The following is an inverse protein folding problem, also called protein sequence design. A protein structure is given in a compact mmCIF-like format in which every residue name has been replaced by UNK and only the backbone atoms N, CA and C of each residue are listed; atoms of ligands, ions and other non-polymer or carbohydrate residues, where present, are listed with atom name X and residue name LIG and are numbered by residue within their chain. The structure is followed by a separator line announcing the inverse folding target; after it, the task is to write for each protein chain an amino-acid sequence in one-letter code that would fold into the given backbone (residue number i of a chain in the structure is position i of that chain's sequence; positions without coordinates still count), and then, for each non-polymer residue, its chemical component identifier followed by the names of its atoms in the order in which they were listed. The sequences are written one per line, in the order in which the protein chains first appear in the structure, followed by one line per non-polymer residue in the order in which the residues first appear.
data_IF_382762462837
#
_entry.id   IF_382762462837
#
_cell.length_a   1.000
_cell.length_b   1.000
_cell.length_c   1.000
_cell.angle_alpha   90.00
_cell.angle_beta   90.00
_cell.angle_gamma   90.00
#
_symmetry.space_group_name_H-M   'P 1'
#
loop_
_entity.id
_entity.type
_entity.pdbx_description
1 polymer ?
#
# COMPACT_ATOMS: atom_id res chain seq x y z
N UNK A 1 19.52 28.10 32.08
CA UNK A 1 20.41 27.37 30.87
C UNK A 1 20.32 28.47 29.67
N UNK A 2 21.35 27.90 28.39
CA UNK A 2 21.69 28.80 27.79
C UNK A 2 21.22 27.76 26.23
N UNK A 3 20.61 28.36 25.40
CA UNK A 3 20.27 27.67 23.82
C UNK A 3 21.40 27.00 23.80
N UNK A 4 22.49 27.28 23.63
CA UNK A 4 23.44 26.44 23.23
C UNK A 4 23.54 25.07 24.04
N UNK A 5 23.51 25.40 25.51
CA UNK A 5 23.78 24.14 26.55
C UNK A 5 22.74 23.12 25.74
N UNK A 6 21.35 23.67 25.90
CA UNK A 6 19.94 23.10 25.80
C UNK A 6 20.53 21.99 24.04
N UNK A 7 20.92 22.65 23.34
CA UNK A 7 21.22 22.11 21.93
C UNK A 7 22.09 20.60 21.75
N UNK A 8 23.28 20.66 22.86
CA UNK A 8 24.05 20.13 22.95
C UNK A 8 23.84 18.77 24.09
N UNK A 9 22.98 19.46 24.53
CA UNK A 9 22.57 18.26 25.25
C UNK A 9 21.75 17.13 24.78
N UNK A 10 20.84 17.50 24.02
CA UNK A 10 19.72 17.39 22.86
C UNK A 10 20.13 16.38 22.09
N UNK A 11 21.68 16.59 21.50
CA UNK A 11 22.25 16.49 20.59
C UNK A 11 23.27 15.38 21.26
N UNK A 12 23.85 15.56 22.65
CA UNK A 12 24.31 14.41 23.57
C UNK A 12 23.82 12.95 23.73
N UNK A 13 22.59 13.56 24.15
CA UNK A 13 21.10 12.55 24.51
C UNK A 13 20.37 11.45 23.47
N UNK A 14 20.23 12.27 22.18
CA UNK A 14 20.05 11.34 20.96
C UNK A 14 20.74 11.68 19.97
N UNK A 15 20.84 10.17 19.61
CA UNK A 15 21.66 9.99 18.42
C UNK A 15 21.22 10.02 17.36
N UNK A 16 22.06 10.64 16.17
CA UNK A 16 21.55 10.93 15.21
C UNK A 16 20.93 12.42 14.37
N UNK A 17 20.86 13.18 15.50
CA UNK A 17 20.46 14.59 15.57
C UNK A 17 21.39 15.45 14.80
N UNK A 18 20.58 16.33 13.93
CA UNK A 18 21.39 16.79 13.12
C UNK A 18 20.92 18.69 13.90
N UNK A 19 21.45 19.80 13.95
CA UNK A 19 21.12 20.84 14.12
C UNK A 19 21.66 21.42 13.37
N UNK A 20 21.02 22.55 12.98
CA UNK A 20 20.63 23.19 11.65
C UNK A 20 20.53 25.30 11.96
N UNK A 21 21.55 25.59 12.20
CA UNK A 21 21.49 27.20 12.63
C UNK A 21 20.86 27.90 10.94
N UNK A 22 19.76 28.74 10.96
CA UNK A 22 19.37 29.36 10.12
C UNK A 22 18.53 30.75 10.40
N UNK A 23 18.66 31.96 10.11
CA UNK A 23 18.13 33.03 10.93
C UNK A 23 17.82 33.70 12.39
N UNK A 24 18.62 33.08 13.07
CA UNK A 24 18.73 33.55 14.20
C UNK A 24 17.75 32.41 15.57
N UNK A 25 17.99 31.43 14.37
CA UNK A 25 16.95 29.73 14.72
C UNK A 25 17.59 28.68 14.66
N UNK A 26 17.60 27.69 15.41
CA UNK A 26 18.75 26.31 15.59
C UNK A 26 17.06 25.55 15.47
N UNK A 27 17.33 24.49 14.04
CA UNK A 27 16.01 23.86 13.96
C UNK A 27 16.55 22.34 14.22
N UNK A 28 16.62 21.63 14.59
CA UNK A 28 16.98 19.63 15.50
C UNK A 28 15.85 19.11 14.49
N UNK A 29 16.52 18.38 13.70
CA UNK A 29 16.50 17.31 12.45
C UNK A 29 17.22 16.23 13.44
N UNK A 30 15.88 14.76 12.99
CA UNK A 30 16.74 13.31 13.07
C UNK A 30 17.07 13.14 11.69
N UNK A 31 18.29 13.05 11.50
CA UNK A 31 19.00 12.78 10.26
C UNK A 31 20.23 11.67 10.10
N UNK A 32 20.25 10.26 10.55
CA UNK A 32 21.24 10.18 10.94
C UNK A 32 22.18 9.42 9.62
N UNK A 33 23.14 9.70 9.68
CA UNK A 33 24.04 9.74 8.00
C UNK A 33 23.97 10.77 6.76
N UNK A 34 22.77 11.94 7.26
CA UNK A 34 22.31 12.45 6.50
C UNK A 34 21.40 12.16 5.26
N UNK A 35 20.91 11.04 5.27
CA UNK A 35 20.43 10.17 4.75
C UNK A 35 19.02 10.96 3.55
N UNK A 36 18.20 11.63 4.42
CA UNK A 36 17.33 12.42 3.46
C UNK A 36 17.73 14.15 3.67
N UNK A 37 17.43 14.57 2.19
CA UNK A 37 17.55 15.91 2.20
C UNK A 37 17.87 16.85 3.43
N UNK A 38 16.07 16.21 3.85
CA UNK A 38 16.26 17.72 5.35
C UNK A 38 15.94 17.08 6.07
N UNK A 39 15.99 15.91 6.20
CA UNK A 39 15.69 14.96 7.70
C UNK A 39 14.54 15.24 8.43
N UNK A 40 14.35 14.66 9.63
CA UNK A 40 12.50 15.14 10.26
C UNK A 40 12.80 15.94 11.33
N UNK A 41 12.10 17.22 11.03
CA UNK A 41 11.99 18.15 11.74
C UNK A 41 11.13 17.89 13.12
N UNK A 42 11.88 17.96 15.24
CA UNK A 42 11.04 17.91 15.66
C UNK A 42 11.31 19.29 17.28
N UNK A 43 12.27 19.67 17.28
CA UNK A 43 12.69 20.68 18.12
C UNK A 43 13.45 21.80 17.51
N UNK A 44 12.88 23.30 17.60
CA UNK A 44 13.77 24.79 17.58
C UNK A 44 14.12 25.58 18.75
N UNK A 45 15.46 25.73 18.54
CA UNK A 45 15.87 27.25 19.23
C UNK A 45 15.46 28.50 18.20
N UNK A 46 14.67 29.49 19.11
CA UNK A 46 15.19 30.67 18.59
C UNK A 46 15.14 31.55 19.67
N UNK A 47 15.96 32.87 18.70
CA UNK A 47 16.82 33.71 19.95
C UNK A 47 15.95 35.04 19.36
N UNK A 48 15.35 35.05 18.30
CA UNK A 48 15.21 36.27 17.30
C UNK A 48 13.76 36.50 16.92
N UNK A 49 12.77 37.20 16.81
CA UNK A 49 11.67 37.17 16.70
C UNK A 49 11.35 37.22 14.62
N UNK A 50 10.13 36.87 14.46
CA UNK A 50 10.44 36.82 12.78
C UNK A 50 9.18 37.84 12.29
N UNK A 51 9.45 37.67 11.39
CA UNK A 51 8.19 38.96 10.37
C UNK A 51 7.06 38.58 10.95
N UNK A 52 6.66 37.15 10.84
CA UNK A 52 5.13 36.60 11.00
C UNK A 52 5.32 36.03 12.31
N UNK A 53 6.22 35.85 13.31
CA UNK A 53 5.93 35.41 14.80
C UNK A 53 6.89 36.08 15.80
N UNK A 54 6.16 36.89 16.07
CA UNK A 54 6.20 37.97 17.42
C UNK A 54 5.67 38.22 18.84
N UNK A 55 4.66 37.25 19.08
CA UNK A 55 4.20 37.44 20.03
C UNK A 55 5.09 36.87 21.74
N UNK A 56 5.92 36.13 21.31
CA UNK A 56 7.17 35.77 22.11
C UNK A 56 7.91 36.89 22.64
N UNK A 57 8.16 37.93 21.82
CA UNK A 57 8.74 39.48 22.27
C UNK A 57 10.27 38.39 22.03
N UNK A 58 10.77 38.02 21.61
CA UNK A 58 12.12 37.30 21.53
C UNK A 58 13.27 38.58 21.60
N UNK A 59 13.11 39.15 20.93
CA UNK A 59 14.15 40.53 20.83
C UNK A 59 14.11 41.29 22.46
N UNK A 60 14.33 40.42 23.31
CA UNK A 60 15.04 40.89 24.82
C UNK A 60 16.36 40.22 25.42
N UNK A 61 17.50 40.48 25.82
CA UNK A 61 18.37 39.97 25.88
C UNK A 61 18.39 39.01 26.95
N UNK A 62 19.04 37.66 26.47
CA UNK A 62 19.26 36.29 27.11
C UNK A 62 17.93 35.34 27.28
N UNK A 63 16.60 36.82 26.00
CA UNK A 63 15.82 35.56 25.75
C UNK A 63 15.72 34.18 24.78
N UNK A 64 15.54 33.20 24.99
CA UNK A 64 15.46 32.54 23.74
C UNK A 64 13.38 31.23 24.10
N UNK A 65 13.11 31.14 22.87
CA UNK A 65 12.13 30.06 22.92
C UNK A 65 12.80 28.43 22.31
N UNK A 66 12.10 27.50 23.33
CA UNK A 66 12.03 26.21 23.05
C UNK A 66 10.97 25.68 22.20
N UNK A 67 11.01 25.51 21.23
CA UNK A 67 9.46 24.83 20.92
C UNK A 67 10.00 23.36 20.19
N UNK A 68 8.63 22.65 20.35
CA UNK A 68 8.94 20.75 20.36
C UNK A 68 7.18 20.58 20.17
N UNK A 69 7.76 19.62 18.56
CA UNK A 69 6.29 19.37 17.86
C UNK A 69 6.12 17.90 18.99
N UNK A 70 4.50 18.22 19.74
CA UNK A 70 3.77 17.34 20.22
C UNK A 70 3.04 16.23 19.95
N UNK A 71 3.47 14.77 20.06
CA UNK A 71 2.03 14.37 20.06
C UNK A 71 0.81 14.64 20.53
N UNK A 72 -0.36 13.33 19.48
CA UNK A 72 -1.63 14.33 19.88
C UNK A 72 -2.39 14.36 21.57
N UNK A 73 -2.14 13.24 21.63
CA UNK A 73 -1.86 12.73 23.14
C UNK A 73 -1.58 13.63 23.96
N UNK A 74 -0.45 14.03 24.25
CA UNK A 74 0.18 15.24 25.21
C UNK A 74 0.04 16.14 24.93
N UNK A 75 -0.16 16.69 24.02
CA UNK A 75 -0.77 18.24 23.51
C UNK A 75 -2.37 18.24 24.31
N UNK A 76 -3.09 17.18 23.93
CA UNK A 76 -4.47 17.12 24.62
C UNK A 76 -4.28 17.25 26.18
N UNK A 77 -3.39 16.23 26.78
CA UNK A 77 -3.21 16.47 28.22
C UNK A 77 -2.95 17.50 28.91
N UNK A 78 -2.51 18.57 28.07
CA UNK A 78 -1.21 19.71 28.48
C UNK A 78 -1.93 20.78 28.51
N UNK A 79 -2.81 20.59 26.94
CA UNK A 79 -3.40 22.13 26.50
C UNK A 79 -4.55 21.82 26.03
N UNK A 80 -5.39 20.67 26.43
CA UNK A 80 -6.87 20.24 25.41
C UNK A 80 -7.03 20.66 24.18
N UNK A 81 -8.31 21.10 23.97
CA UNK A 81 -8.26 21.30 22.35
C UNK A 81 -7.41 21.97 21.52
N UNK A 82 -6.70 21.31 20.41
CA UNK A 82 -5.64 22.13 19.36
C UNK A 82 -6.95 23.89 19.16
N UNK A 83 -5.99 25.26 19.51
CA UNK A 83 -6.55 26.14 18.42
C UNK A 83 -6.98 25.82 16.71
N UNK A 84 -8.11 27.16 16.81
CA UNK A 84 -7.93 27.55 15.47
C UNK A 84 -6.81 28.16 14.96
N UNK A 85 -6.22 27.43 13.47
CA UNK A 85 -4.92 28.26 12.79
C UNK A 85 -4.93 29.93 12.73
N UNK A 86 -4.51 30.35 13.55
CA UNK A 86 -4.57 32.30 13.37
C UNK A 86 -4.30 32.51 11.48
N UNK A 87 -4.62 33.92 11.45
CA UNK A 87 -4.18 34.08 10.30
C UNK A 87 -2.78 34.80 10.10
N UNK A 88 -2.59 35.09 8.93
CA UNK A 88 -1.13 35.32 8.60
C UNK A 88 -0.75 36.61 9.38
N UNK A 89 0.72 36.07 10.59
CA UNK A 89 0.98 37.17 11.02
C UNK A 89 0.39 37.30 12.31
N UNK A 90 -0.41 36.63 12.86
CA UNK A 90 -1.15 36.41 13.72
C UNK A 90 -1.00 35.42 14.93
N UNK A 91 -1.49 35.17 15.94
CA UNK A 91 -1.10 34.55 17.31
C UNK A 91 -2.40 34.02 17.22
N UNK A 92 -2.69 32.45 17.82
CA UNK A 92 -3.74 31.84 18.27
C UNK A 92 -4.43 32.67 19.54
N UNK A 93 -5.45 32.45 19.99
CA UNK A 93 -6.46 32.70 20.62
C UNK A 93 -6.35 31.98 22.09
N UNK A 94 -5.63 31.55 22.63
CA UNK A 94 -5.40 30.37 24.15
C UNK A 94 -5.27 30.79 25.16
N UNK A 95 -5.49 32.62 25.20
CA UNK A 95 -5.39 33.16 26.61
C UNK A 95 -4.11 33.02 27.49
N UNK A 96 -3.07 32.77 26.77
CA UNK A 96 -1.76 33.06 27.42
C UNK A 96 -0.79 34.41 27.24
N UNK A 97 0.09 34.45 27.96
CA UNK A 97 0.60 35.51 28.01
C UNK A 97 2.12 34.81 27.51
N UNK A 98 2.31 34.68 25.63
CA UNK A 98 3.27 34.38 25.01
C UNK A 98 4.65 35.37 25.68
N UNK A 99 4.84 35.83 26.26
CA UNK A 99 5.95 36.54 26.89
C UNK A 99 6.47 36.31 27.96
N UNK A 100 6.13 35.58 28.84
CA UNK A 100 6.43 34.65 29.94
C UNK A 100 7.33 33.90 29.95
N UNK A 101 8.09 33.97 30.75
CA UNK A 101 9.77 33.32 31.22
C UNK A 101 9.28 31.80 32.19
N UNK A 102 10.10 30.23 31.66
CA UNK A 102 9.76 29.69 32.27
C UNK A 102 8.26 29.34 32.18
N UNK A 103 7.45 29.30 32.09
CA UNK A 103 6.21 28.52 31.45
C UNK A 103 6.35 27.67 29.85
N UNK A 104 5.76 26.72 30.53
CA UNK A 104 5.04 25.99 29.31
C UNK A 104 4.22 26.19 28.87
N UNK A 105 3.56 26.47 27.18
CA UNK A 105 2.85 26.97 26.53
C UNK A 105 2.19 26.31 25.33
N UNK A 106 1.00 26.62 24.68
CA UNK A 106 1.04 26.56 23.39
C UNK A 106 2.16 27.26 22.74
N UNK A 107 2.77 26.98 21.31
CA UNK A 107 3.23 27.35 20.53
C UNK A 107 2.13 28.85 19.90
N UNK A 108 2.45 30.33 19.63
CA UNK A 108 1.75 31.07 19.75
C UNK A 108 1.23 30.99 17.99
N UNK A 109 1.90 30.38 16.84
CA UNK A 109 1.54 30.24 15.38
C UNK A 109 1.41 28.85 15.12
N UNK A 110 1.90 27.94 15.88
CA UNK A 110 1.62 26.56 15.62
C UNK A 110 1.03 25.79 16.42
N UNK A 111 0.38 26.22 17.63
CA UNK A 111 -0.58 25.45 18.23
C UNK A 111 -1.42 24.86 17.54
N UNK A 112 -2.32 25.26 16.72
CA UNK A 112 -3.02 24.44 15.69
C UNK A 112 -2.58 23.29 15.14
N UNK A 113 -1.12 22.99 14.87
CA UNK A 113 -0.58 21.45 14.51
C UNK A 113 -0.18 20.60 15.46
N UNK A 114 -0.13 21.26 16.92
CA UNK A 114 0.06 20.81 17.96
C UNK A 114 1.43 20.80 18.25
N UNK A 115 2.27 22.29 18.21
CA UNK A 115 3.72 22.54 18.95
C UNK A 115 2.97 23.18 20.34
N UNK A 116 3.70 22.86 20.76
CA UNK A 116 4.59 23.76 22.22
C UNK A 116 5.46 24.33 22.53
N UNK A 117 5.68 25.47 23.21
CA UNK A 117 6.99 26.24 23.71
C UNK A 117 6.80 26.34 25.09
N UNK A 118 8.18 27.31 25.63
CA UNK A 118 8.85 27.67 26.86
C UNK A 118 9.95 28.74 26.78
N UNK A 119 9.80 29.63 27.32
CA UNK A 119 10.66 30.65 26.85
C UNK A 119 11.90 30.72 28.06
N UNK A 120 13.31 30.41 27.88
CA UNK A 120 14.32 30.50 28.36
C UNK A 120 14.34 29.47 29.78
N UNK A 121 13.97 28.24 29.32
CA UNK A 121 13.96 27.51 30.81
C UNK A 121 15.32 27.29 31.50
N UNK A 122 14.88 27.18 33.06
CA UNK A 122 15.53 26.99 33.99
C UNK A 122 16.31 25.57 33.75
N UNK A 123 16.83 24.52 34.53
CA UNK A 123 17.21 23.53 34.78
C UNK A 123 16.32 22.88 35.05
N UNK A 124 15.67 23.14 36.05
CA UNK A 124 14.49 22.79 36.52
C UNK A 124 13.35 22.01 35.25
N UNK A 125 13.11 23.39 34.67
CA UNK A 125 11.76 23.25 33.73
C UNK A 125 12.29 22.54 32.29
N UNK A 126 13.80 22.53 31.92
CA UNK A 126 14.27 21.82 31.10
C UNK A 126 14.32 20.61 30.79
N UNK A 127 14.56 19.74 32.36
CA UNK A 127 14.90 18.39 32.55
C UNK A 127 12.94 17.90 32.99
N UNK A 128 12.13 18.78 33.23
CA UNK A 128 10.53 17.92 33.12
C UNK A 128 9.82 18.27 31.90
N UNK A 129 10.43 19.50 30.90
CA UNK A 129 9.75 19.20 29.43
C UNK A 129 10.81 17.67 28.84
N UNK A 130 11.83 17.75 28.89
CA UNK A 130 12.92 16.67 28.54
C UNK A 130 12.28 15.61 27.62
N UNK A 131 10.87 14.72 28.51
CA UNK A 131 10.28 13.51 28.41
C UNK A 131 9.43 14.29 26.76
N UNK A 132 9.19 15.22 26.69
CA UNK A 132 8.13 15.64 25.55
C UNK A 132 9.03 15.85 24.06
N UNK A 133 10.66 16.22 24.64
CA UNK A 133 11.47 16.65 23.43
C UNK A 133 11.82 14.82 23.33
N UNK A 134 12.09 14.12 23.48
CA UNK A 134 12.13 12.63 23.62
C UNK A 134 11.31 12.35 22.92
N UNK A 135 9.80 11.94 23.31
CA UNK A 135 8.40 11.95 22.43
C UNK A 135 8.70 12.17 21.32
N UNK A 136 8.90 13.82 21.19
CA UNK A 136 9.33 14.59 19.68
C UNK A 136 9.97 13.38 18.76
N UNK A 137 11.16 13.77 19.36
CA UNK A 137 12.49 12.58 18.77
C UNK A 137 12.03 11.35 17.97
N UNK A 138 11.23 10.81 19.12
CA UNK A 138 11.04 8.95 18.60
C UNK A 138 9.94 9.65 17.61
N UNK A 139 8.97 10.00 17.33
CA UNK A 139 8.04 10.37 16.11
C UNK A 139 8.73 10.88 15.11
N UNK A 140 9.95 11.52 15.40
CA UNK A 140 10.79 12.12 13.93
C UNK A 140 11.57 10.82 13.51
N UNK A 141 11.86 9.99 14.36
CA UNK A 141 12.46 8.65 14.07
C UNK A 141 11.72 7.89 13.36
N UNK A 142 10.72 7.82 14.05
CA UNK A 142 9.54 6.80 13.09
C UNK A 142 9.03 7.31 11.37
N UNK A 143 8.45 8.88 11.42
CA UNK A 143 8.59 9.44 10.11
C UNK A 143 10.20 9.53 9.56
N UNK A 144 11.07 9.04 10.13
CA UNK A 144 12.40 8.73 9.18
C UNK A 144 12.31 7.61 8.39
N UNK A 145 11.93 7.01 9.47
CA UNK A 145 12.65 5.11 9.06
C UNK A 145 11.08 5.36 7.83
N UNK A 146 10.13 5.65 7.95
CA UNK A 146 9.23 5.58 6.70
C UNK A 146 9.15 6.33 5.89
N UNK A 147 10.38 7.76 5.68
CA UNK A 147 10.58 8.52 4.56
C UNK A 147 11.59 7.59 4.04
N UNK A 148 12.69 6.82 5.10
CA UNK A 148 13.82 6.01 4.60
C UNK A 148 13.24 4.73 3.33
N UNK A 149 12.27 4.25 3.92
CA UNK A 149 11.91 3.15 3.12
C UNK A 149 11.37 3.41 1.46
N UNK A 150 10.54 5.24 2.10
CA UNK A 150 10.20 5.11 0.30
C UNK A 150 10.88 5.98 -0.45
N UNK A 151 11.97 6.61 0.65
CA UNK A 151 13.26 7.06 -0.64
C UNK A 151 13.96 6.39 -1.27
N UNK A 152 14.85 5.39 -0.17
CA UNK A 152 14.97 4.38 -0.94
C UNK A 152 14.72 4.06 -2.39
N UNK A 153 15.13 3.84 -4.14
CA UNK A 153 14.95 3.25 -4.65
C UNK A 153 14.03 1.16 -4.23
N UNK A 154 13.21 0.80 -4.33
CA UNK A 154 12.67 -0.51 -4.03
C UNK A 154 14.11 -0.99 -4.69
N UNK A 155 15.07 -1.40 -3.02
CA UNK A 155 15.87 -2.40 -3.49
C UNK A 155 15.33 -3.31 -3.47
N UNK A 156 15.68 -4.14 -4.50
CA UNK A 156 15.82 -5.80 -4.63
C UNK A 156 16.74 -6.27 -3.65
N UNK A 157 15.85 -6.29 -2.19
CA UNK A 157 16.20 -7.09 -1.18
C UNK A 157 16.90 -8.08 -1.78
N UNK A 158 17.39 -8.72 -1.35
CA UNK A 158 17.65 -10.42 -1.40
C UNK A 158 16.72 -11.21 -1.25
N UNK A 159 15.73 -11.31 -2.19
CA UNK A 159 14.44 -11.63 -2.13
C UNK A 159 15.05 -13.62 -2.15
N UNK A 160 14.85 -14.45 -1.86
CA UNK A 160 14.90 -15.85 -2.03
C UNK A 160 14.78 -15.37 -3.34
N UNK A 161 15.34 -15.43 -4.49
CA UNK A 161 15.05 -15.60 -6.32
C UNK A 161 14.44 -16.61 -6.02
N UNK A 162 13.14 -16.93 -6.31
CA UNK A 162 11.98 -17.42 -6.71
C UNK A 162 12.19 -18.11 -7.65
N UNK A 163 12.60 -19.28 -7.83
CA UNK A 163 12.93 -19.84 -8.69
C UNK A 163 11.78 -18.95 -10.20
N UNK A 164 12.34 -19.26 -11.35
CA UNK A 164 11.43 -18.77 -12.64
C UNK A 164 10.51 -20.01 -12.45
N UNK A 165 8.91 -19.42 -12.29
CA UNK A 165 7.73 -19.73 -11.96
C UNK A 165 7.84 -20.86 -13.90
N UNK A 166 7.75 -21.68 -14.26
CA UNK A 166 7.74 -22.08 -15.37
C UNK A 166 6.56 -21.95 -15.91
N UNK A 167 6.11 -21.76 -17.58
CA UNK A 167 4.85 -21.40 -18.25
C UNK A 167 4.59 -23.13 -18.42
N UNK A 168 3.28 -23.21 -19.03
CA UNK A 168 2.11 -24.52 -19.37
C UNK A 168 2.24 -24.43 -20.69
N UNK A 169 3.34 -25.09 -21.13
CA UNK A 169 3.15 -25.56 -22.48
C UNK A 169 2.06 -25.91 -23.10
N UNK A 170 1.23 -26.86 -22.76
CA UNK A 170 -0.24 -27.25 -23.45
C UNK A 170 -1.12 -26.01 -23.26
N UNK A 171 -0.95 -24.69 -22.57
CA UNK A 171 -1.64 -23.97 -22.30
C UNK A 171 -1.32 -22.57 -23.10
N UNK A 172 -0.25 -22.67 -23.47
CA UNK A 172 0.97 -21.90 -24.69
C UNK A 172 -0.53 -22.21 -25.83
N UNK A 173 -0.20 -23.62 -26.14
CA UNK A 173 -0.43 -24.49 -27.52
C UNK A 173 -2.04 -24.11 -27.90
N UNK A 174 -2.63 -24.28 -26.60
CA UNK A 174 -4.18 -23.93 -26.92
C UNK A 174 -4.63 -22.89 -27.52
N UNK A 175 -3.84 -21.39 -26.86
CA UNK A 175 -4.44 -20.17 -26.85
C UNK A 175 -3.51 -19.85 -27.99
N UNK A 176 -1.97 -20.28 -28.61
CA UNK A 176 -1.74 -20.17 -29.83
C UNK A 176 -2.83 -20.45 -30.64
N UNK A 177 -3.32 -21.70 -30.85
CA UNK A 177 -4.28 -22.06 -31.57
C UNK A 177 -5.79 -21.16 -32.37
N UNK A 178 -6.05 -19.98 -31.27
CA UNK A 178 -6.90 -19.29 -31.25
C UNK A 178 -6.69 -17.40 -30.94
N UNK A 179 -5.26 -17.73 -31.59
CA UNK A 179 -4.48 -16.25 -31.26
C UNK A 179 -5.17 -15.33 -32.43
N UNK A 180 -5.44 -15.73 -33.63
CA UNK A 180 -6.68 -14.90 -34.54
C UNK A 180 -8.13 -14.61 -33.72
N UNK A 181 -8.12 -15.11 -32.56
CA UNK A 181 -10.03 -14.36 -31.76
C UNK A 181 -9.75 -13.54 -30.77
N UNK A 182 -8.42 -13.88 -30.27
CA UNK A 182 -7.83 -13.26 -28.97
C UNK A 182 -6.68 -11.84 -29.64
N UNK A 183 -6.39 -12.43 -30.82
CA UNK A 183 -5.96 -10.77 -31.34
C UNK A 183 -5.11 -9.83 -30.32
N UNK A 184 -5.31 -8.74 -30.13
CA UNK A 184 -4.16 -8.05 -29.37
C UNK A 184 -4.52 -8.80 -27.71
N UNK A 185 -5.33 -8.85 -27.55
CA UNK A 185 -6.16 -9.54 -26.21
C UNK A 185 -4.78 -10.59 -25.72
N UNK A 186 -4.11 -11.46 -26.62
CA UNK A 186 -3.50 -12.86 -26.34
C UNK A 186 -2.52 -12.99 -25.38
N UNK A 187 -1.66 -12.01 -24.73
CA UNK A 187 -0.58 -11.90 -23.99
C UNK A 187 -1.33 -11.42 -22.58
N UNK A 188 -2.23 -10.67 -22.78
CA UNK A 188 -3.30 -10.22 -21.17
C UNK A 188 -3.77 -11.55 -20.65
N UNK A 189 -4.48 -12.23 -21.84
CA UNK A 189 -5.28 -13.51 -21.64
C UNK A 189 -4.80 -14.81 -21.29
N UNK A 190 -3.33 -14.99 -22.25
CA UNK A 190 -2.12 -16.07 -21.80
C UNK A 190 -1.36 -16.24 -20.60
N UNK A 191 -1.16 -14.73 -19.90
CA UNK A 191 -0.82 -14.23 -18.77
C UNK A 191 -1.52 -14.34 -17.68
N UNK A 192 -3.29 -14.24 -17.79
CA UNK A 192 -3.89 -14.31 -16.80
C UNK A 192 -4.28 -16.01 -16.71
N UNK A 193 -4.33 -16.36 -17.45
CA UNK A 193 -4.62 -18.19 -17.30
C UNK A 193 -3.52 -18.48 -16.53
N UNK A 194 -1.98 -18.46 -16.83
CA UNK A 194 -0.65 -18.75 -16.26
C UNK A 194 -0.53 -18.35 -14.75
N UNK A 195 -0.87 -16.95 -14.53
CA UNK A 195 -1.10 -16.80 -12.97
C UNK A 195 -2.34 -17.47 -12.40
N UNK A 196 -3.74 -17.36 -12.55
CA UNK A 196 -4.44 -18.48 -12.24
C UNK A 196 -3.81 -19.36 -11.95
N UNK A 197 -3.71 -20.78 -12.82
CA UNK A 197 -2.90 -21.76 -12.48
C UNK A 197 -1.70 -22.11 -11.54
N UNK A 198 -0.80 -21.02 -11.56
CA UNK A 198 0.16 -20.90 -10.45
C UNK A 198 -0.29 -20.93 -9.26
N UNK A 199 -1.66 -20.09 -8.91
CA UNK A 199 -2.50 -19.53 -7.94
C UNK A 199 -3.09 -21.18 -7.39
N UNK A 200 -3.72 -22.03 -8.19
CA UNK A 200 -4.33 -23.45 -7.92
C UNK A 200 -3.01 -24.12 -7.42
N UNK A 201 -2.15 -24.23 -8.18
CA UNK A 201 -0.98 -25.35 -7.41
C UNK A 201 -0.63 -24.78 -6.10
N UNK A 202 -0.53 -23.46 -5.84
CA UNK A 202 -0.20 -23.21 -4.76
C UNK A 202 -0.98 -23.56 -3.94
N UNK A 203 -2.44 -23.36 -3.73
CA UNK A 203 -3.48 -23.51 -2.81
C UNK A 203 -3.60 -24.47 -2.41
N UNK A 204 -3.59 -25.93 -3.37
CA UNK A 204 -3.85 -27.06 -3.42
C UNK A 204 -2.56 -27.62 -4.21
N UNK A 205 -1.11 -28.14 -4.01
CA UNK A 205 0.09 -28.48 -4.50
C UNK A 205 -0.44 -30.06 -5.06
N UNK A 206 -1.25 -30.81 -4.33
CA UNK A 206 -1.69 -32.11 -4.63
C UNK A 206 -1.72 -32.27 -6.33
N UNK A 207 -2.78 -31.25 -6.70
CA UNK A 207 -3.57 -31.29 -7.85
C UNK A 207 -2.22 -30.81 -8.69
N UNK A 208 -1.16 -31.10 -8.99
CA UNK A 208 0.06 -30.47 -9.98
C UNK A 208 0.44 -32.06 -10.19
N UNK A 209 -0.03 -33.31 -9.56
CA UNK A 209 0.30 -34.61 -10.06
C UNK A 209 -0.79 -34.85 -11.30
N UNK A 210 -1.87 -34.38 -11.18
CA UNK A 210 -3.14 -34.58 -12.05
C UNK A 210 -3.56 -33.11 -12.89
N UNK A 211 -2.25 -32.44 -13.06
CA UNK A 211 -2.83 -31.12 -13.68
C UNK A 211 -3.50 -30.55 -15.12
N UNK A 212 -3.65 -31.89 -15.94
CA UNK A 212 -3.85 -32.00 -17.42
C UNK A 212 -5.67 -31.53 -17.04
N UNK A 213 -6.63 -31.91 -16.79
CA UNK A 213 -7.63 -31.05 -16.81
C UNK A 213 -7.86 -29.25 -16.24
N UNK A 214 -6.74 -29.18 -15.37
CA UNK A 214 -6.73 -27.69 -14.95
C UNK A 214 -6.05 -26.73 -16.09
N UNK A 215 -5.13 -27.34 -16.53
CA UNK A 215 -4.58 -26.85 -17.55
C UNK A 215 -5.01 -26.67 -19.03
N UNK A 216 -6.00 -27.37 -19.40
CA UNK A 216 -6.95 -27.53 -20.10
C UNK A 216 -8.29 -26.19 -20.00
N UNK A 217 -9.28 -26.74 -18.49
CA UNK A 217 -10.25 -26.06 -18.01
C UNK A 217 -9.24 -24.62 -18.18
N UNK A 218 -8.61 -24.47 -17.57
CA UNK A 218 -7.58 -22.97 -17.29
C UNK A 218 -7.87 -22.10 -18.85
N UNK A 219 -6.94 -23.04 -19.86
CA UNK A 219 -6.98 -21.93 -21.11
C UNK A 219 -8.43 -21.91 -21.82
N UNK A 220 -9.29 -22.97 -21.62
CA UNK A 220 -10.38 -21.98 -22.05
C UNK A 220 -11.52 -21.53 -21.67
N UNK A 221 -11.49 -21.15 -20.47
CA UNK A 221 -12.54 -20.94 -19.60
C UNK A 221 -13.14 -19.75 -19.87
N UNK A 222 -12.01 -18.55 -19.98
CA UNK A 222 -12.91 -17.26 -20.32
C UNK A 222 -12.55 -17.43 -21.96
N UNK A 223 -12.34 -18.40 -22.54
CA UNK A 223 -11.64 -18.10 -24.05
C UNK A 223 -13.18 -17.68 -24.55
N UNK A 224 -14.32 -18.12 -24.47
CA UNK A 224 -15.84 -17.49 -25.38
C UNK A 224 -16.15 -16.48 -25.20
N UNK A 225 -15.34 -15.32 -24.52
CA UNK A 225 -15.49 -13.77 -24.48
C UNK A 225 -15.07 -13.43 -25.98
N UNK A 226 -13.97 -14.07 -26.74
CA UNK A 226 -13.10 -13.35 -27.74
C UNK A 226 -13.59 -14.55 -28.85
N UNK A 227 -14.11 -15.53 -28.76
CA UNK A 227 -14.20 -16.53 -29.96
C UNK A 227 -15.94 -16.28 -30.42
N UNK A 228 -16.72 -16.19 -29.29
CA UNK A 228 -18.15 -16.06 -29.44
C UNK A 228 -18.32 -14.55 -29.56
N UNK A 229 -17.55 -13.90 -28.85
CA UNK A 229 -18.11 -12.13 -29.23
C UNK A 229 -19.36 -12.18 -28.04
N UNK A 230 -19.16 -12.63 -26.81
CA UNK A 230 -20.29 -12.41 -25.56
C UNK A 230 -19.70 -12.70 -24.09
N UNK A 231 -20.28 -11.91 -23.53
CA UNK A 231 -19.47 -12.22 -21.90
C UNK A 231 -20.87 -13.09 -21.13
N UNK A 232 -21.78 -13.85 -22.24
CA UNK A 232 -22.40 -14.96 -21.57
C UNK A 232 -21.62 -15.98 -22.36
N UNK A 233 -19.92 -16.11 -21.53
CA UNK A 233 -19.21 -17.01 -22.39
C UNK A 233 -19.07 -18.51 -21.78
N UNK A 234 -19.96 -18.91 -20.73
CA UNK A 234 -19.53 -20.11 -19.71
C UNK A 234 -19.36 -21.46 -21.15
N UNK A 235 -20.41 -21.53 -21.93
CA UNK A 235 -21.08 -22.03 -22.63
C UNK A 235 -20.50 -22.62 -23.86
N UNK A 236 -20.37 -21.27 -24.48
CA UNK A 236 -19.33 -21.28 -25.62
C UNK A 236 -17.81 -21.79 -25.50
N UNK A 237 -17.49 -21.27 -23.68
CA UNK A 237 -16.02 -21.85 -23.68
C UNK A 237 -15.88 -23.11 -23.27
N UNK A 238 -16.52 -23.60 -22.51
CA UNK A 238 -17.18 -25.38 -22.46
C UNK A 238 -17.00 -26.00 -23.25
N UNK A 239 -18.19 -25.53 -24.74
CA UNK A 239 -17.61 -26.18 -25.63
C UNK A 239 -16.49 -26.64 -26.72
N UNK A 240 -15.84 -25.49 -26.56
CA UNK A 240 -14.43 -25.54 -27.25
C UNK A 240 -13.36 -26.25 -26.45
N UNK A 241 -13.87 -26.26 -24.80
CA UNK A 241 -12.80 -27.55 -24.65
C UNK A 241 -13.08 -28.32 -24.55
N UNK A 242 -14.89 -28.81 -24.74
CA UNK A 242 -15.28 -30.47 -25.32
C UNK A 242 -14.87 -30.74 -26.23
N UNK A 243 -14.68 -29.81 -27.32
CA UNK A 243 -14.29 -30.21 -28.66
C UNK A 243 -12.48 -30.51 -29.10
N UNK A 244 -11.60 -29.65 -28.20
CA UNK A 244 -10.41 -29.79 -27.97
C UNK A 244 -10.30 -31.63 -27.47
N UNK A 245 -10.96 -31.75 -26.16
CA UNK A 245 -11.24 -32.96 -25.52
C UNK A 245 -11.28 -34.34 -26.18
N UNK A 246 -12.52 -33.85 -27.41
CA UNK A 246 -12.69 -34.78 -28.55
C UNK A 246 -11.48 -34.77 -29.85
N UNK A 247 -11.30 -34.00 -29.79
CA UNK A 247 -9.73 -34.15 -30.97
C UNK A 247 -8.79 -34.43 -30.63
N UNK A 248 -8.32 -34.87 -29.04
CA UNK A 248 -7.44 -35.58 -28.41
C UNK A 248 -7.41 -36.67 -28.08
N UNK A 249 -8.68 -37.27 -28.06
CA UNK A 249 -9.06 -38.21 -27.22
C UNK A 249 -9.29 -38.54 -25.77
N UNK A 250 -9.48 -37.33 -24.98
CA UNK A 250 -9.64 -36.85 -23.69
C UNK A 250 -11.08 -36.93 -23.21
N UNK A 251 -11.90 -37.31 -23.75
CA UNK A 251 -13.30 -36.99 -23.24
C UNK A 251 -13.46 -37.74 -21.75
N UNK A 252 -12.99 -38.59 -21.61
CA UNK A 252 -13.02 -38.91 -20.15
C UNK A 252 -12.97 -37.82 -18.87
N UNK A 253 -11.71 -36.70 -19.39
CA UNK A 253 -11.66 -35.74 -18.06
C UNK A 253 -12.52 -34.51 -18.27
N UNK A 254 -13.30 -34.33 -19.49
CA UNK A 254 -14.36 -33.69 -19.58
C UNK A 254 -15.59 -33.23 -18.64
N UNK A 255 -16.02 -34.41 -17.94
CA UNK A 255 -16.71 -33.79 -16.88
C UNK A 255 -15.75 -32.98 -15.41
N UNK A 256 -14.87 -33.32 -15.38
CA UNK A 256 -13.96 -32.13 -14.31
C UNK A 256 -13.87 -31.07 -15.43
N UNK A 257 -13.31 -30.98 -16.25
CA UNK A 257 -13.02 -29.55 -17.33
C UNK A 257 -14.46 -28.83 -17.25
N UNK A 258 -15.54 -29.06 -17.40
CA UNK A 258 -16.36 -28.17 -17.54
C UNK A 258 -17.01 -27.93 -16.35
N UNK A 259 -17.13 -28.41 -15.29
CA UNK A 259 -17.53 -28.10 -13.87
C UNK A 259 -16.15 -26.60 -13.41
N UNK A 260 -14.93 -26.88 -14.06
CA UNK A 260 -14.47 -25.55 -13.27
C UNK A 260 -14.74 -24.74 -14.84
N UNK A 261 -14.99 -24.58 -15.57
CA UNK A 261 -15.49 -23.71 -16.60
C UNK A 261 -16.79 -22.95 -15.95
N UNK A 262 -17.59 -24.06 -15.38
CA UNK A 262 -19.15 -23.73 -15.68
C UNK A 262 -19.28 -22.79 -14.22
N UNK A 263 -18.26 -23.35 -13.30
CA UNK A 263 -18.56 -23.39 -11.73
C UNK A 263 -17.44 -21.77 -11.04
N UNK A 264 -16.27 -21.71 -11.75
CA UNK A 264 -14.82 -20.82 -11.70
C UNK A 264 -15.87 -19.02 -10.88
N UNK A 265 -17.24 -19.15 -11.54
CA UNK A 265 -17.41 -17.60 -10.89
C UNK A 265 -18.29 -17.90 -9.66
N UNK A 266 -18.76 -19.23 -9.50
CA UNK A 266 -19.51 -19.50 -8.16
C UNK A 266 -18.89 -18.83 -7.01
N UNK A 267 -19.70 -17.68 -6.24
CA UNK A 267 -19.53 -16.77 -4.84
C UNK A 267 -19.37 -17.79 -3.48
N UNK A 268 -19.57 -18.63 -3.32
CA UNK A 268 -19.56 -19.64 -2.31
C UNK A 268 -18.65 -20.79 -3.02
N UNK A 269 -18.72 -21.84 -1.83
CA UNK A 269 -17.45 -22.88 -2.16
C UNK A 269 -18.40 -23.72 -2.66
N UNK A 270 -18.02 -24.25 -3.39
CA UNK A 270 -18.30 -25.60 -4.66
C UNK A 270 -17.80 -27.40 -3.74
N UNK A 271 -18.29 -28.00 -3.59
CA UNK A 271 -18.82 -29.05 -2.52
C UNK A 271 -19.67 -30.37 -3.97
N UNK A 272 -19.13 -30.34 -5.25
CA UNK A 272 -19.63 -31.79 -5.68
C UNK A 272 -18.48 -32.08 -6.27
N UNK A 273 -18.94 -33.22 -6.97
CA UNK A 273 -17.79 -33.68 -8.05
C UNK A 273 -17.16 -32.95 -8.15
N UNK A 274 -15.60 -33.04 -8.01
CA UNK A 274 -14.44 -32.69 -8.63
C UNK A 274 -14.16 -31.66 -7.86
N UNK A 275 -14.83 -31.60 -6.15
CA UNK A 275 -14.64 -30.13 -5.65
C UNK A 275 -13.60 -29.44 -5.26
N UNK A 276 -12.39 -30.25 -5.55
CA UNK A 276 -10.87 -30.00 -5.16
C UNK A 276 -10.38 -29.31 -6.20
N UNK A 277 -10.75 -29.26 -7.77
CA UNK A 277 -9.50 -28.91 -8.73
C UNK A 277 -10.42 -27.63 -8.85
N UNK A 278 -12.03 -27.72 -8.59
CA UNK A 278 -13.10 -26.69 -9.05
C UNK A 278 -13.16 -25.70 -7.86
N UNK A 279 -13.06 -26.28 -7.02
CA UNK A 279 -12.87 -24.91 -5.65
C UNK A 279 -11.24 -24.22 -5.69
N UNK A 280 -10.35 -25.09 -5.86
CA UNK A 280 -8.89 -24.33 -5.98
C UNK A 280 -9.34 -23.26 -7.50
N UNK A 281 -10.16 -23.47 -8.41
CA UNK A 281 -9.80 -22.74 -9.86
C UNK A 281 -10.52 -21.47 -9.29
N UNK A 282 -11.77 -21.59 -9.09
CA UNK A 282 -12.91 -20.71 -8.68
C UNK A 282 -12.19 -19.50 -7.79
N UNK A 283 -11.39 -20.21 -6.25
CA UNK A 283 -10.65 -19.21 -5.73
C UNK A 283 -8.75 -18.73 -6.55
N UNK A 284 -8.61 -19.42 -7.14
CA UNK A 284 -7.08 -19.12 -7.56
C UNK A 284 -7.63 -17.63 -8.86
N UNK A 285 -8.83 -18.09 -9.87
CA UNK A 285 -9.28 -16.82 -10.30
C UNK A 285 -9.55 -15.48 -9.65
N UNK A 286 -10.18 -15.69 -8.80
CA UNK A 286 -10.55 -14.65 -7.84
C UNK A 286 -9.58 -13.86 -7.43
N UNK A 287 -8.47 -14.56 -7.05
CA UNK A 287 -7.38 -14.02 -6.54
C UNK A 287 -6.37 -13.28 -7.51
N UNK A 288 -6.61 -14.15 -9.19
CA UNK A 288 -5.77 -13.07 -9.80
C UNK A 288 -7.21 -11.64 -10.11
N UNK A 289 -8.25 -11.85 -10.61
CA UNK A 289 -9.58 -10.59 -10.62
C UNK A 289 -9.39 -9.73 -9.84
N UNK A 290 -9.30 -9.77 -8.67
CA UNK A 290 -9.23 -9.26 -7.38
C UNK A 290 -7.45 -8.28 -6.96
N UNK A 291 -6.71 -8.58 -8.08
CA UNK A 291 -5.92 -7.66 -8.09
C UNK A 291 -4.70 -7.97 -7.54
N UNK A 292 -4.69 -9.37 -6.49
CA UNK A 292 -4.96 -9.74 -5.04
C UNK A 292 -5.06 -9.67 -4.10
N UNK A 293 -5.97 -8.57 -4.23
CA UNK A 293 -6.54 -7.99 -2.19
C UNK A 293 -7.42 -9.05 -1.72
N UNK A 294 -7.95 -10.13 -2.40
CA UNK A 294 -8.16 -11.50 -1.83
C UNK A 294 -7.15 -12.20 -2.34
N UNK A 295 -6.66 -13.08 -1.36
CA UNK A 295 -5.63 -14.22 -1.63
C UNK A 295 -5.76 -15.50 -1.16
N UNK A 296 -6.90 -15.57 -0.61
CA UNK A 296 -7.64 -17.20 -0.52
C UNK A 296 -6.05 -18.01 -0.04
N UNK A 297 -5.73 -17.31 1.11
CA UNK A 297 -4.50 -18.34 2.04
C UNK A 297 -2.97 -18.46 0.93
N UNK A 298 -3.30 -17.64 0.25
CA UNK A 298 -1.69 -17.36 -0.53
C UNK A 298 -1.38 -16.38 -0.04
N UNK A 299 0.42 -16.21 0.42
CA UNK A 299 1.55 -15.57 0.68
C UNK A 299 1.50 -13.98 -0.03
N UNK A 300 1.63 -12.88 0.37
CA UNK A 300 1.61 -11.74 -0.56
C UNK A 300 2.63 -11.71 -1.49
N UNK A 301 3.57 -12.11 -0.57
CA UNK A 301 4.99 -12.40 -1.26
C UNK A 301 4.40 -13.00 -2.53
N UNK A 302 4.13 -14.07 -2.67
CA UNK A 302 4.13 -15.50 -3.92
C UNK A 302 3.05 -14.55 -4.73
N UNK A 303 2.19 -14.07 -4.44
CA UNK A 303 1.23 -13.32 -5.19
C UNK A 303 1.65 -12.29 -5.99
N UNK A 304 2.42 -11.20 -5.24
CA UNK A 304 3.26 -10.43 -6.17
C UNK A 304 4.46 -10.96 -6.72
N UNK A 305 4.87 -11.78 -6.84
CA UNK A 305 5.88 -12.86 -7.31
C UNK A 305 5.31 -13.08 -8.39
N UNK A 306 4.44 -14.12 -8.66
CA UNK A 306 3.63 -14.79 -10.13
C UNK A 306 3.07 -13.40 -10.64
N UNK A 307 2.52 -12.56 -9.83
CA UNK A 307 2.37 -11.27 -10.93
C UNK A 307 3.30 -10.07 -11.44
N UNK A 308 4.01 -10.22 -10.80
CA UNK A 308 4.94 -9.77 -11.31
C UNK A 308 5.98 -10.53 -12.40
N UNK A 309 6.09 -11.64 -12.41
CA UNK A 309 6.45 -12.65 -13.56
C UNK A 309 5.80 -12.44 -14.95
N UNK A 310 4.39 -12.94 -14.46
CA UNK A 310 3.53 -12.72 -15.46
C UNK A 310 2.41 -11.71 -15.78
N UNK A 311 2.94 -10.69 -16.08
CA UNK A 311 2.45 -8.80 -15.90
C UNK A 311 1.00 -8.90 -16.54
N UNK A 312 0.22 -8.22 -16.34
CA UNK A 312 -1.19 -7.89 -16.60
C UNK A 312 -1.45 -7.76 -17.86
N UNK A 313 -0.18 -6.76 -18.99
CA UNK A 313 -0.86 -6.31 -20.10
C UNK A 313 -2.02 -6.01 -20.39
N UNK A 314 -2.85 -5.30 -19.95
CA UNK A 314 -4.22 -4.90 -20.13
C UNK A 314 -5.71 -5.35 -19.73
N UNK A 315 -5.16 -7.03 -19.12
CA UNK A 315 -6.53 -7.70 -19.14
C UNK A 315 -7.33 -7.11 -18.17
N UNK A 316 -7.02 -6.68 -17.13
CA UNK A 316 -8.25 -6.19 -16.45
C UNK A 316 -8.70 -4.81 -16.53
N UNK A 317 -8.00 -4.43 -17.56
CA UNK A 317 -8.93 -3.08 -18.56
C UNK A 317 -9.69 -3.35 -19.64
N UNK A 318 -8.93 -4.80 -20.09
CA UNK A 318 -10.34 -4.68 -21.34
C UNK A 318 -11.28 -5.66 -20.29
N UNK A 319 -11.24 -6.12 -19.27
CA UNK A 319 -12.50 -6.65 -18.59
C UNK A 319 -13.26 -6.06 -18.21
N UNK A 320 -12.58 -4.57 -17.82
CA UNK A 320 -13.63 -3.26 -17.64
C UNK A 320 -14.39 -3.08 -19.15
N UNK A 321 -13.62 -2.29 -19.88
CA UNK A 321 -14.35 -2.55 -21.22
C UNK A 321 -15.66 -3.12 -21.43
N UNK A 322 -15.28 -4.68 -21.25
CA UNK A 322 -16.62 -5.43 -21.26
C UNK A 322 -17.72 -5.65 -20.81
N UNK A 323 -17.46 -5.69 -19.26
CA UNK A 323 -18.60 -5.16 -18.74
C UNK A 323 -19.24 -3.84 -18.92
N UNK A 324 -18.32 -2.63 -19.45
CA UNK A 324 -19.09 -1.71 -19.56
C UNK A 324 -19.99 -1.81 -21.20
N UNK A 325 -19.83 -2.36 -21.96
CA UNK A 325 -20.44 -2.92 -22.94
C UNK A 325 -21.69 -4.12 -23.23
N UNK A 326 -21.27 -5.19 -22.01
CA UNK A 326 -22.08 -5.63 -21.44
C UNK A 326 -23.73 -4.87 -21.18
N UNK A 327 -23.31 -3.89 -19.92
CA UNK A 327 -24.10 -3.49 -19.39
C UNK A 327 -25.05 -2.34 -19.79
N UNK A 328 -24.37 -1.74 -21.23
CA UNK A 328 -25.43 -1.30 -22.16
C UNK A 328 -26.16 -2.09 -22.71
N UNK A 329 -25.74 -3.16 -23.25
CA UNK A 329 -26.18 -4.07 -23.80
C UNK A 329 -27.74 -4.56 -22.99
N UNK A 330 -27.55 -5.46 -22.23
CA UNK A 330 -28.54 -5.89 -21.07
C UNK A 330 -28.24 -5.28 -19.69
N UNK A 331 -28.96 -4.39 -19.15
CA UNK A 331 -28.48 -3.59 -17.79
C UNK A 331 -29.01 -4.88 -16.53
N UNK A 332 -30.28 -5.21 -16.89
CA UNK A 332 -30.61 -5.79 -16.05
C UNK A 332 -29.96 -7.34 -15.68
N UNK A 333 -29.08 -8.08 -17.29
CA UNK A 333 -28.52 -9.39 -16.88
C UNK A 333 -27.03 -8.59 -17.20
N UNK A 334 -26.16 -7.87 -16.40
CA UNK A 334 -25.25 -7.63 -16.39
C UNK A 334 -24.06 -8.47 -16.33
N UNK A 335 -23.78 -9.66 -15.47
CA UNK A 335 -22.75 -10.47 -15.15
C UNK A 335 -24.04 -11.85 -15.85
N UNK A 336 -23.60 -12.20 -16.51
CA UNK A 336 -24.46 -13.63 -16.72
C UNK A 336 -23.44 -14.86 -16.72
N UNK A 337 -22.09 -14.59 -17.02
CA UNK A 337 -21.56 -15.24 -16.34
C UNK A 337 -21.76 -15.73 -14.57
N UNK A 338 -21.83 -15.53 -13.49
CA UNK A 338 -21.51 -15.64 -12.11
C UNK A 338 -22.65 -16.37 -11.58
N UNK A 339 -22.02 -17.24 -11.30
CA UNK A 339 -22.88 -18.69 -10.32
C UNK A 339 -23.13 -18.18 -8.39
N UNK A 340 -23.97 -18.71 -8.30
CA UNK A 340 -24.47 -17.97 -6.82
C UNK A 340 -24.08 -19.20 -5.81
#
# INVERSE_FOLDING_TARGET
MTSAEIIEEICRRFAGVVPKASWGETALFYNPGRLLAHGVYFCTLKQQDGANDKASALNRAGVFRVAIGLAPASYAMLFGKKPARPLKGGCVTTGHDFTALNVQMPHPVYAWMGWAQILSPSREQFDEIFPLIAEAHTAAVEKFNKKQRLSLPKRKLDRPIMPALPKFALVDEILDSHAQALGPDLMAYRNHVTRVLHFVFAIDPQLQSAAQPLLIAGAFHDLGIWTAHTFDYLDPSSELAHDFLAAHGLQPIWPEVDLIIQQHHKLRSYTGPFAQSVDAFRRADRVDLSLGLIRSGLSREFVRAVRGQFQNAGFHSRLAVLTVQQFRRTPLNPFPMMRW
#
